data_IF_220058752982
#
_entry.id   IF_220058752982
#
_cell.length_a   1.000
_cell.length_b   1.000
_cell.length_c   1.000
_cell.angle_alpha   90.00
_cell.angle_beta   90.00
_cell.angle_gamma   90.00
#
_symmetry.space_group_name_H-M   'P 1'
#
loop_
_entity.id
_entity.type
_entity.pdbx_description
1 polymer ?
#
# COMPACT_ATOMS: atom_id res chain seq x y z
N UNK A 1 2.09 -14.84 -26.17
CA UNK A 1 2.32 -14.87 -25.14
C UNK A 1 3.09 -14.32 -24.09
N UNK A 2 2.08 -13.78 -23.02
CA UNK A 2 2.61 -13.09 -22.28
C UNK A 2 4.24 -13.88 -21.36
N UNK A 3 5.11 -13.66 -21.08
CA UNK A 3 6.54 -13.95 -20.79
C UNK A 3 6.21 -14.34 -19.03
N UNK A 4 6.38 -15.84 -18.98
CA UNK A 4 6.13 -16.37 -17.32
C UNK A 4 6.78 -15.35 -16.41
N UNK A 5 8.42 -15.24 -16.53
CA UNK A 5 9.26 -14.43 -16.01
C UNK A 5 8.56 -12.70 -15.67
N UNK A 6 7.64 -12.01 -16.35
CA UNK A 6 7.38 -10.71 -16.66
C UNK A 6 6.25 -11.07 -15.51
N UNK A 7 5.44 -12.32 -15.61
CA UNK A 7 4.20 -12.76 -14.94
C UNK A 7 4.70 -12.46 -13.44
N UNK A 8 5.48 -13.60 -12.93
CA UNK A 8 6.19 -13.81 -11.60
C UNK A 8 6.95 -11.99 -11.20
N UNK A 9 7.38 -11.39 -11.58
CA UNK A 9 8.14 -10.55 -11.38
C UNK A 9 6.75 -9.05 -10.74
N UNK A 10 5.47 -9.57 -11.80
CA UNK A 10 4.57 -8.37 -11.52
C UNK A 10 3.88 -8.76 -10.11
N UNK A 11 3.64 -10.01 -10.03
CA UNK A 11 2.78 -10.64 -9.10
C UNK A 11 3.95 -10.31 -7.68
N UNK A 12 5.18 -10.34 -7.88
CA UNK A 12 6.47 -9.99 -6.79
C UNK A 12 6.11 -8.22 -6.56
N UNK A 13 6.20 -7.51 -7.40
CA UNK A 13 5.85 -5.89 -7.43
C UNK A 13 4.69 -5.51 -6.81
N UNK A 14 3.80 -6.18 -7.10
CA UNK A 14 2.36 -6.10 -6.25
C UNK A 14 2.01 -6.55 -5.26
N UNK A 15 2.58 -7.41 -4.50
CA UNK A 15 2.58 -7.71 -3.04
C UNK A 15 3.49 -7.24 -2.14
N UNK A 16 4.51 -7.31 -2.91
CA UNK A 16 6.20 -5.75 -2.25
C UNK A 16 5.20 -4.33 -2.53
N UNK A 17 4.70 -3.87 -3.11
CA UNK A 17 4.10 -2.70 -2.66
C UNK A 17 2.79 -2.75 -1.75
N UNK A 18 2.02 -3.90 -1.50
CA UNK A 18 1.17 -3.67 -0.46
C UNK A 18 1.69 -3.83 0.77
N UNK A 19 2.73 -5.07 0.54
CA UNK A 19 2.92 -5.48 2.27
C UNK A 19 4.07 -3.90 2.51
N UNK A 20 4.42 -3.19 2.01
CA UNK A 20 5.02 -1.78 2.36
C UNK A 20 3.94 -0.75 3.36
N UNK A 21 2.35 -0.77 2.99
CA UNK A 21 1.54 -0.36 2.89
C UNK A 21 0.86 -0.78 4.35
N UNK A 22 0.77 -2.07 4.55
CA UNK A 22 0.44 -3.57 5.76
C UNK A 22 1.70 -2.91 6.87
N UNK A 23 2.87 -2.36 6.65
CA UNK A 23 3.66 -2.33 7.24
C UNK A 23 3.56 -0.50 8.64
N UNK A 24 3.21 0.36 6.83
CA UNK A 24 2.74 1.52 7.96
C UNK A 24 1.30 2.02 8.33
N UNK A 25 0.29 1.25 7.87
CA UNK A 25 -0.88 1.72 7.97
C UNK A 25 -1.18 2.16 9.33
N UNK A 26 -0.89 1.69 10.86
CA UNK A 26 -1.56 2.49 11.79
C UNK A 26 -0.54 3.63 11.96
N UNK A 27 0.48 3.73 11.60
CA UNK A 27 1.11 5.60 11.32
C UNK A 27 0.62 6.43 10.48
N UNK A 28 0.44 5.70 9.21
CA UNK A 28 -0.85 6.59 8.25
C UNK A 28 -1.92 6.82 8.97
N UNK A 29 -3.03 6.08 9.67
CA UNK A 29 -3.56 6.40 10.35
C UNK A 29 -3.72 7.61 11.26
N UNK A 30 -2.65 7.54 12.43
CA UNK A 30 -1.88 8.47 13.09
C UNK A 30 -1.79 9.76 12.35
N UNK A 31 -1.00 9.75 11.67
CA UNK A 31 -0.65 11.63 10.57
C UNK A 31 -1.70 11.60 10.27
N UNK A 32 -2.97 10.68 9.55
CA UNK A 32 -4.34 11.45 8.85
C UNK A 32 -5.33 11.86 9.94
N UNK A 33 -5.72 10.89 10.55
CA UNK A 33 -6.86 11.16 11.86
C UNK A 33 -6.48 12.13 12.84
N UNK A 34 -5.46 12.48 12.79
CA UNK A 34 -4.93 12.93 14.28
C UNK A 34 -5.66 12.55 15.42
N UNK A 35 -5.59 11.12 15.48
CA UNK A 35 -6.04 10.57 16.86
C UNK A 35 -5.10 9.67 17.62
N UNK A 36 -5.04 9.99 18.87
CA UNK A 36 -3.86 9.20 19.74
C UNK A 36 -4.71 7.98 20.07
N UNK A 37 -5.67 7.42 19.50
CA UNK A 37 -6.14 6.16 19.65
C UNK A 37 -5.24 4.91 19.28
N UNK A 38 -4.49 4.78 18.25
CA UNK A 38 -3.94 4.10 18.10
C UNK A 38 -2.68 3.15 18.25
N UNK A 39 -2.55 2.92 19.52
CA UNK A 39 -0.97 2.70 20.15
C UNK A 39 -1.30 0.81 20.25
N UNK A 40 -2.70 0.59 19.99
CA UNK A 40 -2.96 -0.60 19.77
C UNK A 40 -2.57 -1.11 18.07
N UNK A 41 -1.59 -2.28 17.86
CA UNK A 41 -1.46 -2.37 16.40
C UNK A 41 -3.02 -3.20 16.09
N UNK A 42 -3.10 -2.97 14.99
CA UNK A 42 -4.64 -3.74 14.77
C UNK A 42 -4.32 -4.84 13.61
N UNK A 43 -4.24 -5.68 13.75
CA UNK A 43 -4.42 -7.04 13.27
C UNK A 43 -5.23 -6.65 12.02
N UNK A 44 -4.96 -6.56 10.80
CA UNK A 44 -5.72 -6.22 9.49
C UNK A 44 -6.54 -7.84 9.26
N UNK A 45 -7.89 -7.54 9.01
CA UNK A 45 -8.98 -9.02 8.42
C UNK A 45 -7.74 -9.72 7.27
N UNK A 46 -7.85 -8.95 6.24
CA UNK A 46 -7.44 -9.01 5.13
C UNK A 46 -5.94 -8.82 5.02
N UNK A 47 -4.91 -9.73 4.35
CA UNK A 47 -3.48 -9.65 3.86
C UNK A 47 -3.27 -10.57 2.62
N UNK A 48 -2.45 -9.70 1.82
CA UNK A 48 -2.40 -10.09 0.47
C UNK A 48 -0.79 -10.58 0.36
N UNK A 49 -0.17 -11.87 -0.11
CA UNK A 49 1.23 -12.06 -0.03
C UNK A 49 1.48 -13.20 -1.13
N UNK A 50 3.01 -13.43 -1.51
CA UNK A 50 3.00 -14.21 -2.69
C UNK A 50 3.46 -15.24 -1.65
N UNK A 51 3.09 -16.41 -2.49
CA UNK A 51 3.18 -17.88 -2.00
C UNK A 51 3.76 -18.57 -3.63
N UNK A 52 4.99 -18.68 -3.53
CA UNK A 52 5.55 -19.28 -5.08
C UNK A 52 5.25 -17.73 -5.58
N UNK A 53 4.72 -18.31 -7.41
CA UNK A 53 4.18 -17.52 -8.07
C UNK A 53 2.63 -17.28 -8.21
N UNK A 54 1.93 -17.17 -7.41
CA UNK A 54 0.72 -16.90 -7.05
C UNK A 54 0.63 -15.79 -5.65
N UNK A 55 -0.83 -14.90 -5.61
CA UNK A 55 -1.11 -14.40 -4.60
C UNK A 55 -2.09 -14.89 -3.83
N UNK A 56 -1.79 -14.90 -2.73
CA UNK A 56 -2.65 -15.45 -1.85
C UNK A 56 -3.07 -14.23 -0.92
N UNK A 57 -4.59 -13.93 -0.80
CA UNK A 57 -5.74 -13.22 0.04
C UNK A 57 -6.10 -14.16 1.09
N UNK A 58 -5.50 -13.99 2.47
CA UNK A 58 -6.04 -13.91 3.37
C UNK A 58 -6.95 -13.75 4.32
N UNK A 59 -8.09 -13.83 4.99
CA UNK A 59 -8.92 -13.20 5.55
C UNK A 59 -9.10 -14.10 6.91
N UNK A 60 -8.83 -13.10 8.33
CA UNK A 60 -8.80 -14.03 9.43
C UNK A 60 -7.16 -15.44 9.49
N UNK A 61 -7.11 -15.16 8.80
CA UNK A 61 -5.18 -16.01 8.18
C UNK A 61 -6.15 -17.36 7.75
N UNK A 62 -7.07 -17.34 7.39
CA UNK A 62 -7.99 -18.49 6.55
C UNK A 62 -7.82 -17.82 4.51
N UNK A 63 -6.99 -18.78 3.97
CA UNK A 63 -7.41 -18.39 2.66
C UNK A 63 -8.76 -18.34 2.19
N UNK A 64 -8.43 -17.13 1.93
CA UNK A 64 -10.18 -16.66 0.94
C UNK A 64 -9.45 -16.71 -0.45
N UNK A 65 -9.27 -16.39 -0.84
CA UNK A 65 -8.49 -16.65 -3.04
C UNK A 65 -7.11 -16.27 -2.97
N UNK A 66 -6.89 -17.37 -3.88
CA UNK A 66 -5.35 -17.48 -5.12
C UNK A 66 -5.61 -16.95 -6.30
N UNK A 67 -4.85 -15.97 -6.59
CA UNK A 67 -4.59 -15.54 -7.91
C UNK A 67 -3.24 -15.86 -8.96
N UNK A 68 -3.45 -17.34 -9.53
CA UNK A 68 -2.07 -17.72 -10.26
C UNK A 68 -1.39 -16.94 -11.36
N UNK A 69 -0.71 -17.14 -11.98
CA UNK A 69 0.30 -16.70 -13.24
C UNK A 69 -0.65 -16.68 -13.94
N UNK A 70 -1.92 -17.69 -14.39
CA UNK A 70 -2.28 -17.91 -15.71
C UNK A 70 -3.34 -16.85 -15.70
N UNK A 71 -3.91 -16.36 -14.28
CA UNK A 71 -4.75 -15.27 -14.43
C UNK A 71 -3.96 -13.66 -14.45
N UNK A 72 -2.69 -13.64 -15.01
CA UNK A 72 -2.06 -12.74 -15.65
C UNK A 72 -1.97 -12.66 -17.06
N UNK A 73 -2.05 -13.88 -17.82
CA UNK A 73 -1.60 -14.18 -19.59
C UNK A 73 -2.55 -13.55 -19.85
N UNK A 74 -4.07 -13.08 -19.56
CA UNK A 74 -4.42 -12.54 -20.46
C UNK A 74 -4.13 -10.63 -20.23
N UNK A 75 -3.33 -10.49 -19.78
CA UNK A 75 -2.95 -8.86 -19.73
C UNK A 75 -2.31 -8.04 -20.53
N UNK A 76 -2.08 -7.03 -20.50
CA UNK A 76 -1.67 -6.23 -21.60
C UNK A 76 0.10 -6.42 -21.12
N UNK A 77 1.13 -6.96 -21.65
CA UNK A 77 2.70 -6.76 -21.07
C UNK A 77 2.71 -5.48 -20.76
N UNK A 78 2.30 -4.17 -21.04
CA UNK A 78 2.43 -2.99 -20.57
C UNK A 78 2.01 -2.88 -19.01
N UNK A 79 0.72 -3.93 -18.71
CA UNK A 79 0.30 -3.11 -17.34
C UNK A 79 1.05 -4.17 -15.93
N UNK A 80 1.76 -5.49 -16.74
CA UNK A 80 2.35 -5.91 -16.05
C UNK A 80 3.79 -5.46 -15.53
N UNK A 81 4.37 -4.39 -16.88
CA UNK A 81 5.41 -3.95 -16.27
C UNK A 81 5.87 -2.44 -15.55
N UNK A 82 4.37 -2.20 -16.01
CA UNK A 82 3.87 -0.81 -14.97
C UNK A 82 4.05 -1.03 -13.82
N UNK A 83 3.52 -2.07 -12.98
CA UNK A 83 3.42 -2.29 -11.78
C UNK A 83 4.82 -2.31 -11.33
N UNK A 84 5.91 -2.47 -11.75
CA UNK A 84 7.34 -2.49 -11.09
C UNK A 84 7.65 -1.19 -11.32
N UNK A 85 6.98 -0.20 -12.08
CA UNK A 85 7.26 0.88 -11.87
C UNK A 85 6.34 1.54 -10.93
N UNK A 86 5.39 1.05 -10.79
CA UNK A 86 4.44 1.60 -9.10
C UNK A 86 5.05 0.98 -7.73
N UNK A 87 5.65 -0.09 -7.94
CA UNK A 87 6.63 -0.61 -6.54
C UNK A 87 7.53 -0.38 -6.55
N UNK A 88 8.57 0.34 -7.58
CA UNK A 88 9.66 1.32 -7.63
C UNK A 88 9.53 2.95 -6.77
N UNK A 89 8.63 3.30 -7.42
CA UNK A 89 7.84 4.58 -6.57
C UNK A 89 7.24 4.66 -5.00
N UNK A 90 6.70 3.40 -5.19
CA UNK A 90 6.38 3.07 -3.39
C UNK A 90 7.42 2.79 -2.79
N UNK A 91 8.32 2.22 -3.10
CA UNK A 91 9.97 1.93 -2.43
C UNK A 91 10.45 3.55 -2.05
N UNK A 92 10.49 4.23 -3.20
CA UNK A 92 11.10 6.00 -3.02
C UNK A 92 10.18 6.50 -1.54
N UNK A 93 8.89 6.79 -1.91
CA UNK A 93 8.17 7.11 -0.94
C UNK A 93 8.31 6.53 0.54
N UNK A 94 8.18 5.20 0.68
CA UNK A 94 8.89 4.55 1.77
C UNK A 94 9.66 5.23 2.27
N UNK A 95 10.85 5.14 1.48
CA UNK A 95 12.22 5.42 2.32
C UNK A 95 12.06 6.94 2.68
N UNK A 96 11.21 8.26 1.92
CA UNK A 96 11.25 9.31 2.49
C UNK A 96 10.51 8.97 3.82
N UNK A 97 9.25 8.01 3.55
CA UNK A 97 8.93 8.38 5.61
C UNK A 97 9.20 7.64 6.23
N UNK A 98 10.20 6.25 5.95
CA UNK A 98 10.76 5.68 7.29
C UNK A 98 12.25 6.95 7.55
N UNK A 99 12.31 7.96 6.96
CA UNK A 99 13.48 9.04 7.20
C UNK A 99 12.45 10.03 8.11
N UNK A 100 11.51 10.31 7.57
CA UNK A 100 10.87 11.46 8.19
C UNK A 100 9.93 11.24 9.55
N UNK A 101 9.31 10.21 9.58
CA UNK A 101 8.08 9.68 10.38
C UNK A 101 8.92 9.68 11.91
N UNK A 102 10.37 9.11 12.07
CA UNK A 102 10.78 9.08 13.44
C UNK A 102 10.62 10.69 13.99
N UNK A 103 10.69 11.73 13.06
CA UNK A 103 11.11 13.28 13.72
C UNK A 103 9.98 13.90 14.19
N UNK A 104 9.11 13.18 14.27
CA UNK A 104 7.54 13.30 15.29
C UNK A 104 7.73 13.70 16.70
N UNK A 105 8.64 12.26 16.64
CA UNK A 105 8.71 11.87 18.43
C UNK A 105 9.94 12.96 18.93
N UNK A 106 10.74 13.70 17.74
CA UNK A 106 12.04 14.25 18.56
C UNK A 106 11.05 15.93 17.95
N UNK A 107 10.45 16.08 17.13
CA UNK A 107 9.92 17.18 17.38
C UNK A 107 9.16 17.96 18.79
N UNK A 108 9.72 18.98 19.46
CA UNK A 108 9.63 19.90 20.62
C UNK A 108 8.40 20.75 19.97
N UNK A 109 9.18 21.72 19.26
CA UNK A 109 8.99 22.64 18.34
C UNK A 109 7.64 22.60 18.45
N UNK A 110 5.98 23.23 18.39
CA UNK A 110 5.33 23.16 17.45
C UNK A 110 5.11 23.29 15.86
N UNK A 111 6.07 24.34 15.61
CA UNK A 111 5.95 24.93 14.09
C UNK A 111 7.08 23.23 13.44
N UNK A 112 7.89 22.82 14.10
CA UNK A 112 8.91 22.06 13.38
C UNK A 112 7.91 20.79 13.14
N UNK A 113 7.00 20.71 14.48
CA UNK A 113 6.23 18.86 14.47
C UNK A 113 4.95 19.39 13.45
N UNK A 114 4.67 20.53 12.88
CA UNK A 114 3.39 20.78 11.72
C UNK A 114 3.64 20.66 10.37
N UNK A 115 5.30 21.11 10.07
CA UNK A 115 5.81 21.23 9.10
C UNK A 115 5.94 19.57 8.91
N UNK A 116 6.87 18.79 9.51
CA UNK A 116 6.90 17.48 9.84
C UNK A 116 5.90 16.32 9.25
N UNK A 117 4.74 16.72 10.11
CA UNK A 117 3.28 16.38 9.92
C UNK A 117 3.16 16.59 8.29
N UNK A 118 3.13 17.44 8.24
CA UNK A 118 2.42 18.35 6.67
C UNK A 118 3.45 17.48 5.34
N UNK A 119 5.01 17.32 5.69
CA UNK A 119 6.13 16.70 4.90
C UNK A 119 5.07 14.83 5.05
N UNK A 120 4.83 14.57 6.14
CA UNK A 120 4.43 13.01 6.16
C UNK A 120 3.10 12.92 5.06
N UNK A 121 2.11 13.99 5.18
CA UNK A 121 0.34 14.16 4.51
C UNK A 121 1.21 13.55 3.08
N UNK A 122 2.36 14.62 2.83
CA UNK A 122 2.71 14.94 1.02
C UNK A 122 3.10 13.28 0.62
N UNK A 123 3.75 12.54 1.37
CA UNK A 123 4.13 11.84 1.18
C UNK A 123 3.22 10.87 0.93
N UNK A 124 1.94 10.51 1.93
CA UNK A 124 0.71 9.32 2.13
C UNK A 124 0.28 9.47 0.86
N UNK A 125 -0.03 10.84 0.08
CA UNK A 125 -0.78 11.18 -0.69
C UNK A 125 -0.10 10.78 -2.08
N UNK A 126 1.49 10.23 -2.47
CA UNK A 126 1.99 10.04 -3.08
C UNK A 126 1.80 8.93 -3.26
N UNK A 127 1.84 7.79 -1.55
CA UNK A 127 1.89 6.07 -1.76
C UNK A 127 0.45 6.20 -1.97
N UNK A 128 -0.63 6.92 -1.52
CA UNK A 128 -1.82 6.42 -2.15
C UNK A 128 -2.21 6.35 -3.47
N UNK A 129 -1.76 6.96 -4.27
CA UNK A 129 -2.56 7.10 -6.09
C UNK A 129 -1.43 5.62 -6.51
N UNK A 130 0.02 5.61 -6.20
CA UNK A 130 0.67 4.45 -6.47
C UNK A 130 -0.51 3.19 -6.09
N UNK A 131 -0.53 3.07 -4.56
CA UNK A 131 -0.75 1.78 -3.92
C UNK A 131 -2.29 1.82 -5.00
N UNK A 132 -3.13 2.72 -4.94
CA UNK A 132 -4.30 2.71 -6.12
C UNK A 132 -4.41 2.11 -6.81
N UNK A 133 -3.35 2.04 -7.91
CA UNK A 133 -2.96 1.68 -9.08
C UNK A 133 -2.58 0.05 -9.03
N UNK A 134 -1.90 0.18 -7.86
CA UNK A 134 -1.88 -1.43 -7.89
C UNK A 134 -2.83 -2.16 -7.53
N UNK A 135 -3.37 -1.98 -6.37
CA UNK A 135 -4.42 -2.50 -5.91
C UNK A 135 -6.41 -2.44 -7.33
N UNK A 136 -6.17 -1.54 -8.18
CA UNK A 136 -6.87 -1.36 -9.19
C UNK A 136 -6.34 -2.69 -10.13
N UNK A 137 -4.65 -2.87 -10.53
CA UNK A 137 -4.49 -4.29 -10.97
C UNK A 137 -4.94 -5.72 -10.22
N UNK A 138 -3.90 -5.67 -9.37
CA UNK A 138 -4.57 -6.77 -8.74
C UNK A 138 -6.32 -7.17 -8.57
N UNK A 139 -7.79 -6.29 -8.45
CA UNK A 139 -9.33 -6.55 -8.73
C UNK A 139 -9.37 -6.93 -9.94
N UNK A 140 -8.25 -5.91 -11.03
CA UNK A 140 -8.67 -6.29 -12.27
C UNK A 140 -8.31 -7.69 -12.59
N UNK A 141 -7.20 -8.36 -12.01
CA UNK A 141 -6.83 -9.71 -12.05
C UNK A 141 -7.86 -10.87 -11.49
N UNK A 142 -8.42 -10.32 -10.62
CA UNK A 142 -10.00 -10.99 -9.92
C UNK A 142 -9.68 -10.94 -8.59
N UNK A 143 -8.91 -9.95 -8.26
CA UNK A 143 -8.76 -10.08 -6.42
C UNK A 143 -9.58 -9.90 -6.09
N UNK A 144 -10.65 -10.17 -4.72
CA UNK A 144 -11.55 -9.26 -4.01
C UNK A 144 -10.35 -8.28 -3.04
N UNK A 145 -11.02 -6.96 -2.66
CA UNK A 145 -10.11 -6.47 -1.92
C UNK A 145 -11.23 -5.61 -0.81
N UNK A 146 -10.86 -5.73 0.04
CA UNK A 146 -11.49 -5.36 1.71
C UNK A 146 -10.89 -4.95 2.81
N UNK A 147 -11.52 -4.59 4.03
CA UNK A 147 -10.14 -3.52 5.01
C UNK A 147 -9.73 -2.95 4.83
N UNK A 148 -8.53 -2.59 5.19
CA UNK A 148 -7.62 -1.58 5.04
C UNK A 148 -7.40 -0.95 3.53
N UNK A 149 -7.49 -2.19 2.58
CA UNK A 149 -7.35 -1.80 1.49
C UNK A 149 -8.15 -0.85 0.47
N UNK A 150 -9.58 -1.11 0.81
CA UNK A 150 -10.54 -0.06 1.01
C UNK A 150 -10.50 1.25 1.45
N UNK A 151 -10.06 1.07 2.61
CA UNK A 151 -10.00 2.25 3.12
C UNK A 151 -9.19 3.52 2.92
N UNK A 152 -7.92 3.10 2.33
CA UNK A 152 -6.59 3.46 1.65
C UNK A 152 -6.77 4.63 0.71
N UNK A 153 -8.09 4.15 -0.09
CA UNK A 153 -8.67 5.11 -1.08
C UNK A 153 -9.33 6.05 -0.60
N UNK A 154 -9.98 6.23 0.57
CA UNK A 154 -10.65 7.10 1.30
C UNK A 154 -9.80 8.58 2.06
N UNK A 155 -8.58 7.93 2.26
CA UNK A 155 -7.48 8.73 3.10
C UNK A 155 -7.01 10.41 2.57
N UNK A 156 -7.20 10.62 1.51
CA UNK A 156 -6.93 11.68 1.13
C UNK A 156 -8.37 12.71 0.98
N UNK A 157 -9.65 12.17 1.36
CA UNK A 157 -11.15 13.15 1.25
C UNK A 157 -10.96 13.57 2.98
N UNK A 158 -10.25 12.56 3.67
CA UNK A 158 -10.49 12.91 5.22
C UNK A 158 -8.91 14.10 5.59
N UNK A 159 -8.02 13.67 4.54
CA UNK A 159 -6.98 15.08 4.16
C UNK A 159 -7.30 16.07 4.14
N UNK A 160 -8.18 16.32 3.07
CA UNK A 160 -8.73 17.78 2.90
C UNK A 160 -9.92 18.59 3.52
N UNK A 161 -10.58 17.66 4.50
CA UNK A 161 -11.73 17.75 4.53
C UNK A 161 -10.86 18.53 6.47
N UNK A 162 -10.01 18.05 6.44
CA UNK A 162 -9.09 18.79 8.00
C UNK A 162 -8.04 19.62 7.26
N UNK A 163 -8.30 20.26 6.18
CA UNK A 163 -7.16 21.46 5.85
C UNK A 163 -8.24 22.70 5.83
#
# INVERSE_FOLDING_TARGET
MVDFVLVSSAIAAATSAVGLIDKIWDQVERVTSGSSEGDIPREHRQKIQKEGDAIVSRIQGQVYQTITAQDFEKLPEADLEHIKVLEQSMNNHYAVWASVYPQLALAVDPIAKAKTEAQLKGVVVEMKKDLTAVLDFLQHSGLYLDDHYMRIRNVVGELAAAA
#
